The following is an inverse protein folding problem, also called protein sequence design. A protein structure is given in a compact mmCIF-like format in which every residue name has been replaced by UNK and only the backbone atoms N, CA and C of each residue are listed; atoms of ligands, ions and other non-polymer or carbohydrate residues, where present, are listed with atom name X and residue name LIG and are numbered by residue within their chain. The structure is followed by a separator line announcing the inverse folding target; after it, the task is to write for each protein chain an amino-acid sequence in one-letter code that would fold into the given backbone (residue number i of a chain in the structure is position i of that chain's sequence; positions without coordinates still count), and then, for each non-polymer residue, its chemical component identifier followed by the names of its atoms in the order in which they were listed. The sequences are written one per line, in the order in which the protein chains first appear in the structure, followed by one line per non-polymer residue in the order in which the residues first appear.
data_IF_927269519901
#
_entry.id   IF_927269519901
#
_cell.length_a   1.000
_cell.length_b   1.000
_cell.length_c   1.000
_cell.angle_alpha   90.00
_cell.angle_beta   90.00
_cell.angle_gamma   90.00
#
_symmetry.space_group_name_H-M   'P 1'
#
loop_
_entity.id
_entity.type
_entity.pdbx_description
1 polymer ?
#
# COMPACT_ATOMS: atom_id res chain seq x y z
N UNK A 1 4.16 -1.52 -2.77
CA UNK A 1 3.01 -1.88 -4.06
C UNK A 1 4.03 -2.49 -5.07
N UNK A 2 5.25 -2.44 -5.39
CA UNK A 2 5.93 -3.05 -6.38
C UNK A 2 6.45 -4.28 -5.58
N UNK A 3 6.68 -3.97 -4.45
CA UNK A 3 6.49 -6.10 -3.61
C UNK A 3 5.32 -6.66 -3.34
N UNK A 4 4.31 -6.13 -3.45
CA UNK A 4 3.35 -6.77 -3.20
C UNK A 4 2.56 -7.39 -4.74
N UNK A 5 3.02 -6.31 -5.97
CA UNK A 5 2.75 -6.81 -7.13
C UNK A 5 3.62 -8.50 -7.22
N UNK A 6 4.69 -8.24 -6.96
CA UNK A 6 6.28 -9.49 -7.00
C UNK A 6 5.23 -10.39 -6.12
N UNK A 7 5.05 -10.95 -5.00
CA UNK A 7 4.18 -11.31 -4.30
C UNK A 7 2.69 -12.21 -4.99
N UNK A 8 2.06 -11.24 -5.89
CA UNK A 8 0.62 -11.26 -6.62
C UNK A 8 1.71 -12.20 -7.33
N UNK A 9 2.18 -11.78 -8.64
CA UNK A 9 2.68 -12.88 -9.80
C UNK A 9 3.64 -14.16 -9.79
N UNK A 10 4.13 -13.81 -8.40
CA UNK A 10 4.46 -15.29 -7.72
C UNK A 10 3.60 -16.10 -7.37
N UNK A 11 2.36 -15.77 -6.74
CA UNK A 11 1.32 -16.41 -6.46
C UNK A 11 0.08 -16.88 -7.83
N UNK A 12 0.60 -16.41 -9.10
CA UNK A 12 0.09 -16.65 -10.74
C UNK A 12 -1.29 -15.86 -10.09
N UNK A 13 -1.31 -14.42 -9.54
CA UNK A 13 -2.49 -13.79 -10.00
C UNK A 13 -2.16 -12.38 -10.40
N UNK A 14 -2.29 -12.61 -11.49
CA UNK A 14 -2.40 -11.22 -12.73
C UNK A 14 -2.95 -10.20 -12.11
N UNK A 15 -2.21 -8.79 -12.16
CA UNK A 15 -2.44 -7.40 -11.82
C UNK A 15 -2.50 -6.37 -12.61
N UNK A 16 -3.22 -5.70 -13.02
CA UNK A 16 -2.97 -4.72 -14.14
C UNK A 16 -2.50 -3.37 -13.55
N UNK A 17 -3.43 -2.68 -12.18
CA UNK A 17 -3.37 -1.58 -11.71
C UNK A 17 -2.84 -1.06 -11.00
N UNK A 18 -2.25 -0.27 -10.28
CA UNK A 18 -1.83 -0.33 -8.61
C UNK A 18 -3.37 -0.37 -7.23
N UNK A 19 -4.64 -0.15 -8.00
CA UNK A 19 -5.67 -0.39 -7.56
C UNK A 19 -5.99 -1.90 -7.29
N UNK A 20 -5.99 -1.97 -8.51
CA UNK A 20 -6.22 -3.92 -8.71
C UNK A 20 -5.47 -4.77 -8.14
N UNK A 21 -3.67 -4.49 -7.65
CA UNK A 21 -2.71 -5.05 -6.78
C UNK A 21 -3.82 -4.89 -4.99
N UNK A 22 -3.96 -3.66 -4.88
CA UNK A 22 -4.22 -3.64 -3.30
C UNK A 22 -5.63 -4.62 -3.14
N UNK A 23 -6.41 -4.40 -4.26
CA UNK A 23 -7.44 -5.31 -4.01
C UNK A 23 -7.67 -6.43 -4.09
N UNK A 24 -6.70 -7.11 -4.86
CA UNK A 24 -6.20 -8.61 -5.10
C UNK A 24 -5.27 -8.84 -3.80
N UNK A 25 -4.43 -7.99 -2.82
CA UNK A 25 -3.57 -8.08 -2.14
C UNK A 25 -4.78 -8.64 -0.29
N UNK A 26 -6.14 -7.71 -0.45
CA UNK A 26 -6.88 -7.59 0.59
C UNK A 26 -7.27 -8.95 0.29
N UNK A 27 -8.35 -9.38 -0.68
CA UNK A 27 -8.63 -10.69 -0.99
C UNK A 27 -7.79 -11.50 -0.73
N UNK A 28 -6.94 -11.59 -0.69
CA UNK A 28 -5.98 -12.72 -0.41
C UNK A 28 -5.04 -12.33 0.64
N UNK A 29 -5.61 -11.68 1.75
CA UNK A 29 -5.07 -11.58 3.25
C UNK A 29 -4.13 -11.40 3.13
N UNK A 30 -3.59 -10.35 2.52
CA UNK A 30 -2.03 -10.17 2.62
C UNK A 30 -1.92 -8.64 3.37
N UNK A 31 -2.64 -8.01 3.04
CA UNK A 31 -3.31 -6.54 3.75
C UNK A 31 -4.38 -6.76 4.74
N UNK A 32 -4.74 -6.03 5.74
CA UNK A 32 -5.71 -5.76 6.44
C UNK A 32 -6.55 -4.94 6.43
N UNK A 33 -6.67 -3.97 5.63
CA UNK A 33 -7.21 -2.49 5.69
C UNK A 33 -7.41 -1.81 4.34
N UNK A 34 -7.35 -2.55 3.42
CA UNK A 34 -8.34 -2.21 2.10
C UNK A 34 -8.08 -0.44 1.96
N UNK A 35 -9.12 0.38 2.63
CA UNK A 35 -9.24 1.69 2.91
C UNK A 35 -8.15 2.10 2.72
N UNK A 36 -7.41 2.07 3.99
CA UNK A 36 -5.97 2.61 4.53
C UNK A 36 -4.96 2.71 3.30
N UNK A 37 -4.90 1.56 2.94
CA UNK A 37 -4.12 1.44 1.60
C UNK A 37 -4.46 2.22 0.29
N UNK A 38 -5.96 2.03 -0.02
CA UNK A 38 -6.08 3.05 -1.00
C UNK A 38 -5.83 4.97 -0.77
N UNK A 39 -5.92 4.98 0.31
CA UNK A 39 -5.71 6.32 0.83
C UNK A 39 -4.21 6.40 0.41
N UNK A 40 -3.25 5.78 1.06
CA UNK A 40 -2.27 5.62 0.81
C UNK A 40 -1.52 5.82 -1.03
N UNK A 41 -1.73 5.15 -1.71
CA UNK A 41 -2.12 5.29 -3.15
C UNK A 41 -2.17 6.88 -3.67
N UNK A 42 -3.78 7.15 -2.78
CA UNK A 42 -4.27 8.31 -3.31
C UNK A 42 -3.27 9.26 -2.99
N UNK A 43 -2.55 9.73 -1.67
CA UNK A 43 -1.42 10.55 -1.23
C UNK A 43 -0.32 10.18 -1.79
N UNK A 44 0.17 9.10 -2.10
CA UNK A 44 1.45 8.84 -3.35
C UNK A 44 0.81 9.63 -4.50
N UNK A 45 -0.44 9.21 -5.48
CA UNK A 45 -0.42 10.04 -6.92
C UNK A 45 -0.72 11.65 -6.69
N UNK A 46 -0.62 12.29 -5.15
CA UNK A 46 -0.59 13.24 -5.34
C UNK A 46 0.68 14.05 -4.82
N UNK A 47 1.60 13.46 -4.21
CA UNK A 47 3.13 14.18 -4.02
C UNK A 47 3.42 14.74 -5.05
N UNK A 48 2.94 13.89 -6.52
CA UNK A 48 4.07 14.61 -7.34
C UNK A 48 3.43 16.29 -8.19
N UNK A 49 2.22 16.10 -7.64
CA UNK A 49 1.21 17.42 -7.80
C UNK A 49 1.12 18.83 -6.20
N UNK A 50 2.26 17.88 -5.74
CA UNK A 50 2.46 19.39 -4.24
C UNK A 50 3.51 20.47 -4.88
N UNK A 51 2.77 21.36 -5.82
CA UNK A 51 2.94 22.80 -5.55
C UNK A 51 2.19 23.76 -4.60
N UNK A 52 0.94 23.31 -3.52
CA UNK A 52 0.78 23.88 -2.65
C UNK A 52 1.29 22.89 -1.61
N UNK A 53 1.32 24.17 -0.10
CA UNK A 53 1.77 23.54 0.80
C UNK A 53 0.78 22.63 2.13
N UNK A 54 -0.63 23.14 1.47
CA UNK A 54 -1.97 22.24 2.40
C UNK A 54 -1.73 21.37 1.86
N UNK A 55 -1.81 21.01 0.38
CA UNK A 55 -1.63 19.02 0.06
C UNK A 55 -0.13 19.11 0.91
N UNK A 56 1.17 19.44 0.80
CA UNK A 56 2.44 18.67 1.53
C UNK A 56 2.10 18.51 3.14
N UNK A 57 0.92 19.70 3.50
CA UNK A 57 0.57 19.14 5.13
C UNK A 57 0.25 18.25 5.26
N UNK A 58 -1.18 18.14 4.72
CA UNK A 58 -1.97 17.01 4.54
C UNK A 58 -1.51 15.32 4.45
N UNK A 59 -0.27 15.55 3.50
CA UNK A 59 0.10 14.24 3.19
C UNK A 59 1.45 13.73 4.42
N UNK A 60 1.94 14.71 5.10
CA UNK A 60 2.84 14.79 5.91
C UNK A 60 2.18 13.68 7.15
N UNK A 61 1.07 14.59 7.14
CA UNK A 61 0.24 14.06 8.90
C UNK A 61 -0.45 12.66 8.46
N UNK A 62 -0.97 12.45 7.15
CA UNK A 62 -2.00 10.89 6.92
C UNK A 62 -0.49 10.09 6.47
N UNK A 63 0.97 9.99 6.42
CA UNK A 63 2.19 9.35 6.47
C UNK A 63 2.11 8.62 8.34
N UNK A 64 1.97 9.81 8.77
CA UNK A 64 1.95 9.38 10.41
C UNK A 64 1.06 8.15 10.75
N UNK A 65 -0.07 8.00 9.97
CA UNK A 65 -0.82 6.99 10.57
C UNK A 65 -0.93 6.08 9.55
N UNK A 66 -0.27 5.75 8.07
CA UNK A 66 0.29 4.52 7.56
C UNK A 66 1.20 3.91 8.56
N UNK A 67 2.18 4.99 8.86
CA UNK A 67 3.67 3.69 9.34
C UNK A 67 3.19 2.98 10.30
N UNK A 68 1.85 2.51 11.13
CA UNK A 68 2.06 1.07 11.59
C UNK A 68 1.14 0.20 11.28
N UNK A 69 0.27 0.49 10.14
CA UNK A 69 -0.12 -0.33 9.12
C UNK A 69 0.77 -0.98 8.10
N UNK A 70 1.93 -0.02 7.67
CA UNK A 70 3.12 -0.77 6.73
C UNK A 70 3.90 -1.50 7.42
N UNK A 71 4.39 -1.14 8.74
CA UNK A 71 5.21 -2.11 9.72
C UNK A 71 4.06 -3.57 10.24
N UNK A 72 2.96 -3.40 10.45
CA UNK A 72 2.26 -4.73 10.46
C UNK A 72 2.24 -5.32 9.65
N UNK A 73 2.22 -4.86 8.32
CA UNK A 73 1.68 -5.68 7.11
C UNK A 73 3.47 -6.55 6.85
N UNK A 74 4.64 -5.32 6.91
CA UNK A 74 5.64 -5.86 6.34
C UNK A 74 6.17 -7.08 7.48
N UNK A 75 5.84 -7.38 8.77
CA UNK A 75 5.90 -7.94 9.72
C UNK A 75 4.91 -9.38 9.71
N UNK A 76 4.24 -9.50 9.15
CA UNK A 76 3.24 -10.21 8.58
C UNK A 76 3.62 -10.72 7.53
N UNK A 77 4.45 -10.44 6.31
CA UNK A 77 4.78 -10.78 5.18
C UNK A 77 6.52 -11.50 5.59
N UNK A 78 7.04 -10.89 6.41
CA UNK A 78 8.47 -11.11 6.41
C UNK A 78 8.11 -12.65 7.36
N UNK A 79 7.17 -13.03 8.30
CA UNK A 79 7.35 -13.92 8.56
C UNK A 79 6.01 -15.31 8.24
N UNK A 80 5.76 -14.75 6.69
CA UNK A 80 5.15 -15.61 6.06
C UNK A 80 5.70 -16.48 5.14
N UNK A 81 6.72 -15.72 4.40
CA UNK A 81 7.20 -15.76 3.15
C UNK A 81 8.81 -16.27 3.19
N UNK A 82 9.49 -15.40 4.16
CA UNK A 82 10.75 -14.85 4.12
C UNK A 82 11.23 -15.98 5.73
N UNK A 83 10.54 -15.82 6.81
CA UNK A 83 10.85 -16.44 8.25
C UNK A 83 10.81 -17.74 7.84
#
# INVERSE_FOLDING_TARGET
MESTKEILTHEKIDSTTPKDVLSKAFQFSMIDDEKMWLGMLDDRNNTSHVYKYEDAKRVFENIKLYLPILEKTYNKLDKKYFG
#
